data_IF_657353197134
#
_entry.id   IF_657353197134
#
_cell.length_a   1.000
_cell.length_b   1.000
_cell.length_c   1.000
_cell.angle_alpha   90.00
_cell.angle_beta   90.00
_cell.angle_gamma   90.00
#
_symmetry.space_group_name_H-M   'P 1'
#
loop_
_entity.id
_entity.type
_entity.pdbx_description
1 polymer ?
#
# COMPACT_ATOMS: atom_id res chain seq x y z
N UNK A 1 2.26 -6.78 -7.23
CA UNK A 1 2.30 -8.03 -7.08
C UNK A 1 0.68 -7.74 -6.66
N UNK A 2 0.26 -8.26 -8.26
CA UNK A 2 -2.20 -8.30 -8.66
C UNK A 2 -1.80 -9.34 -8.87
N UNK A 3 -2.09 -10.61 -8.37
CA UNK A 3 -2.10 -12.25 -8.50
C UNK A 3 -3.49 -12.55 -8.80
N UNK A 4 -3.74 -13.23 -9.92
CA UNK A 4 -5.12 -13.39 -10.54
C UNK A 4 -4.86 -14.71 -10.59
N UNK A 5 -5.13 -16.19 -9.45
CA UNK A 5 -4.23 -17.77 -9.26
C UNK A 5 -5.35 -18.15 -10.29
N UNK A 6 -6.27 -17.99 -10.85
CA UNK A 6 -7.02 -18.85 -11.61
C UNK A 6 -6.31 -18.03 -13.44
N UNK A 7 -6.02 -17.23 -13.70
CA UNK A 7 -4.88 -16.88 -14.31
C UNK A 7 -3.80 -17.53 -14.84
N UNK A 8 -3.13 -18.42 -13.87
CA UNK A 8 -1.67 -18.73 -14.01
C UNK A 8 -1.71 -20.06 -14.57
N UNK A 9 -0.31 -19.99 -15.43
CA UNK A 9 -0.50 -21.22 -16.34
C UNK A 9 -0.59 -22.67 -15.17
N UNK A 10 -1.29 -23.89 -16.21
CA UNK A 10 -1.45 -25.27 -15.59
C UNK A 10 -0.29 -25.86 -14.88
N UNK A 11 0.57 -25.61 -15.55
CA UNK A 11 1.79 -26.47 -15.26
C UNK A 11 2.37 -26.17 -13.94
N UNK A 12 1.87 -24.70 -13.48
CA UNK A 12 2.55 -23.88 -12.04
C UNK A 12 1.44 -24.40 -11.03
N UNK A 13 0.27 -24.40 -11.31
CA UNK A 13 -1.44 -24.86 -10.17
C UNK A 13 -0.55 -26.10 -9.74
N UNK A 14 -0.41 -27.09 -10.75
CA UNK A 14 0.00 -28.55 -10.04
C UNK A 14 1.02 -28.21 -8.72
N UNK A 15 1.98 -27.04 -8.34
CA UNK A 15 2.85 -26.63 -7.58
C UNK A 15 1.84 -27.01 -6.29
N UNK A 16 2.58 -27.24 -4.79
CA UNK A 16 1.94 -26.80 -3.94
C UNK A 16 2.74 -25.42 -3.50
N UNK A 17 1.85 -24.73 -2.96
CA UNK A 17 1.90 -23.35 -2.37
C UNK A 17 2.08 -22.71 -3.92
N UNK A 18 1.14 -22.89 -4.97
CA UNK A 18 2.00 -22.78 -6.33
C UNK A 18 1.64 -21.16 -6.48
N UNK A 19 0.88 -19.87 -5.87
CA UNK A 19 1.16 -18.64 -5.95
C UNK A 19 2.70 -18.00 -5.70
N UNK A 20 3.05 -18.76 -3.90
CA UNK A 20 4.13 -18.33 -3.60
C UNK A 20 5.27 -18.91 -4.37
N UNK A 21 5.21 -19.57 -5.09
CA UNK A 21 5.83 -20.41 -6.07
C UNK A 21 5.57 -19.21 -7.27
N UNK A 22 4.67 -19.17 -8.06
CA UNK A 22 4.95 -18.03 -9.18
C UNK A 22 5.27 -16.71 -8.77
N UNK A 23 5.03 -16.02 -7.30
CA UNK A 23 5.51 -14.86 -6.85
C UNK A 23 7.16 -14.60 -6.84
N UNK A 24 7.41 -15.84 -6.33
CA UNK A 24 8.99 -16.05 -6.02
C UNK A 24 9.67 -16.04 -7.25
N UNK A 25 9.35 -16.36 -8.11
CA UNK A 25 9.92 -16.67 -9.92
C UNK A 25 9.83 -14.81 -10.11
N UNK A 26 9.15 -14.45 -10.16
CA UNK A 26 8.79 -13.53 -10.74
C UNK A 26 9.95 -12.45 -9.97
N UNK A 27 9.92 -12.52 -8.40
CA UNK A 27 11.23 -12.00 -7.60
C UNK A 27 12.44 -12.52 -8.62
N UNK A 28 13.15 -13.26 -8.36
CA UNK A 28 14.13 -14.11 -9.25
C UNK A 28 14.33 -13.70 -10.00
N UNK A 29 13.47 -13.59 -10.86
CA UNK A 29 13.53 -12.78 -12.46
C UNK A 29 13.92 -11.54 -12.67
N UNK A 30 13.49 -10.58 -11.79
CA UNK A 30 12.88 -8.70 -11.52
C UNK A 30 14.03 -8.35 -10.63
N UNK A 31 14.26 -9.01 -9.39
CA UNK A 31 14.92 -7.92 -8.52
C UNK A 31 15.99 -7.11 -8.80
N UNK A 32 16.76 -7.50 -9.84
CA UNK A 32 18.11 -6.55 -10.22
C UNK A 32 17.70 -5.58 -11.00
N UNK A 33 16.50 -5.11 -11.40
CA UNK A 33 15.71 -4.06 -12.48
C UNK A 33 14.50 -3.50 -11.54
N UNK A 34 14.50 -3.70 -10.44
CA UNK A 34 13.25 -2.99 -10.30
C UNK A 34 13.56 -2.29 -8.81
N UNK A 35 12.75 -1.26 -8.58
CA UNK A 35 13.50 -0.23 -7.16
C UNK A 35 12.58 -0.84 -6.08
N UNK A 36 11.44 -1.75 -6.39
CA UNK A 36 10.17 -1.87 -5.52
C UNK A 36 8.95 -2.59 -6.16
N UNK A 37 8.56 -3.70 -5.22
CA UNK A 37 7.40 -4.48 -5.75
C UNK A 37 6.56 -3.77 -4.69
N UNK A 38 5.13 -3.71 -4.98
CA UNK A 38 4.08 -2.88 -4.41
C UNK A 38 3.10 -3.91 -4.50
N UNK A 39 2.53 -4.38 -3.42
CA UNK A 39 1.86 -5.45 -3.19
C UNK A 39 -0.24 -5.42 -2.72
N UNK A 40 -0.79 -5.39 -3.96
CA UNK A 40 -2.07 -4.98 -3.14
C UNK A 40 -2.67 -6.17 -2.48
N UNK A 41 -3.14 -5.42 -1.30
CA UNK A 41 -3.92 -6.55 -0.21
C UNK A 41 -5.17 -7.36 -0.93
N UNK A 42 -5.76 -6.38 -1.85
CA UNK A 42 -7.08 -7.14 -2.03
C UNK A 42 -6.81 -8.37 -2.84
N UNK A 43 -5.85 -8.64 -3.45
CA UNK A 43 -5.60 -9.94 -4.17
C UNK A 43 -4.72 -11.39 -2.83
N UNK A 44 -4.50 -10.26 -2.04
CA UNK A 44 -4.09 -11.53 -1.13
C UNK A 44 -5.35 -11.94 0.01
N UNK A 45 -6.10 -11.08 0.46
CA UNK A 45 -7.33 -10.95 1.09
C UNK A 45 -8.37 -11.86 0.69
N UNK A 46 -8.77 -11.56 -0.67
CA UNK A 46 -9.06 -12.25 -1.27
C UNK A 46 -9.25 -14.31 -0.91
N UNK A 47 -8.05 -14.46 -1.14
CA UNK A 47 -7.40 -16.00 -1.11
C UNK A 47 -7.37 -16.22 0.71
N UNK A 48 -8.34 -15.28 1.51
CA UNK A 48 -8.14 -15.35 3.22
C UNK A 48 -6.89 -15.66 3.67
N UNK A 49 -6.85 -16.85 4.31
CA UNK A 49 -5.82 -17.30 5.35
C UNK A 49 -4.43 -17.36 4.45
N UNK A 50 -4.85 -18.51 3.79
CA UNK A 50 -3.36 -18.53 2.26
C UNK A 50 -3.06 -17.10 1.97
N UNK A 51 -3.78 -15.95 1.64
CA UNK A 51 -2.83 -15.04 1.13
C UNK A 51 -2.00 -14.26 2.05
N UNK A 52 -2.27 -14.26 3.14
CA UNK A 52 -1.82 -13.66 3.95
C UNK A 52 -0.80 -14.25 4.36
N UNK A 53 -0.49 -15.71 4.58
CA UNK A 53 0.32 -16.55 4.73
C UNK A 53 1.55 -16.72 3.82
N UNK A 54 1.25 -16.54 2.73
CA UNK A 54 2.15 -16.05 1.57
C UNK A 54 2.73 -14.91 1.64
N UNK A 55 2.16 -13.43 2.15
CA UNK A 55 2.92 -12.37 2.23
C UNK A 55 4.16 -13.01 3.62
N UNK A 56 3.75 -13.63 4.65
CA UNK A 56 4.79 -14.08 5.45
C UNK A 56 5.44 -14.33 5.03
N UNK A 57 5.48 -15.47 4.25
CA UNK A 57 6.78 -16.35 3.47
C UNK A 57 7.08 -15.56 2.53
N UNK A 58 6.74 -14.58 1.36
CA UNK A 58 7.61 -14.03 0.61
C UNK A 58 8.62 -12.55 1.02
N UNK A 59 7.98 -11.87 1.98
CA UNK A 59 8.33 -10.41 2.14
C UNK A 59 9.70 -10.48 2.85
N UNK A 60 10.09 -11.86 3.82
CA UNK A 60 11.19 -11.65 3.94
C UNK A 60 12.28 -12.00 3.45
N UNK A 61 12.21 -12.48 1.70
CA UNK A 61 12.87 -13.25 1.13
C UNK A 61 13.37 -12.02 -0.12
N UNK A 62 12.44 -10.99 -0.12
CA UNK A 62 13.08 -9.86 -0.98
C UNK A 62 14.07 -9.13 -0.53
N UNK A 63 15.12 -9.18 -1.47
CA UNK A 63 16.64 -8.10 -0.91
C UNK A 63 15.95 -7.00 -0.39
N UNK A 64 16.95 -6.55 0.56
CA UNK A 64 16.73 -5.54 1.36
C UNK A 64 16.77 -4.33 1.22
N UNK A 65 16.76 -4.08 -0.05
CA UNK A 65 17.63 -2.53 -0.68
C UNK A 65 16.50 -2.35 -1.92
N UNK A 66 15.37 -3.12 -1.81
CA UNK A 66 13.92 -3.24 -2.49
C UNK A 66 13.14 -2.64 -1.35
N UNK A 67 12.00 -1.86 -2.39
CA UNK A 67 11.60 -1.52 -1.61
C UNK A 67 10.02 -2.34 -1.24
N UNK A 68 9.15 -2.60 -0.30
CA UNK A 68 7.83 -3.03 -0.06
C UNK A 68 7.04 -2.43 0.01
N UNK A 69 6.10 -2.08 -1.03
CA UNK A 69 5.15 -1.24 -0.94
C UNK A 69 3.81 -2.27 -0.36
N UNK A 70 3.13 -1.79 0.83
CA UNK A 70 1.78 -2.50 1.10
C UNK A 70 0.82 -1.50 0.15
N UNK A 71 -0.18 -2.00 -1.18
CA UNK A 71 -1.10 -1.45 -1.86
C UNK A 71 -2.67 -1.62 -1.18
N UNK A 72 -2.64 -1.29 -0.02
CA UNK A 72 -4.13 -1.26 1.09
C UNK A 72 -4.75 -0.49 1.15
N UNK A 73 -4.15 0.91 0.90
CA UNK A 73 -6.20 2.04 0.48
C UNK A 73 -5.95 2.39 2.29
N UNK A 74 -5.90 1.88 3.05
CA UNK A 74 -6.04 2.45 4.49
C UNK A 74 -6.43 3.43 4.89
N UNK A 75 -8.11 3.58 5.67
CA UNK A 75 -7.72 4.87 6.50
C UNK A 75 -8.57 4.66 7.24
N UNK A 76 -8.75 4.97 8.50
CA UNK A 76 -9.70 4.47 9.88
C UNK A 76 -9.28 5.58 10.76
N UNK A 77 -10.01 5.54 11.62
CA UNK A 77 -9.97 6.51 13.38
C UNK A 77 -9.46 6.20 14.30
N UNK A 78 -8.86 6.48 15.08
CA UNK A 78 -8.13 6.37 16.32
C UNK A 78 -7.41 4.81 16.25
N UNK A 79 -8.69 4.05 17.11
CA UNK A 79 -7.57 2.86 17.16
C UNK A 79 -7.45 1.72 16.38
N UNK A 80 -8.35 1.64 15.29
CA UNK A 80 -8.31 1.11 14.37
C UNK A 80 -7.20 1.43 13.13
N UNK A 81 -7.09 2.72 12.67
CA UNK A 81 -5.92 3.13 12.48
C UNK A 81 -4.55 2.73 13.02
N UNK A 82 -4.46 2.76 14.22
CA UNK A 82 -2.82 2.36 14.99
C UNK A 82 -2.81 0.75 14.87
N UNK A 83 -3.60 -0.05 14.79
CA UNK A 83 -3.70 -1.39 14.54
C UNK A 83 -3.58 -1.76 12.69
N UNK A 84 -3.98 -0.97 11.69
CA UNK A 84 -3.69 -1.44 10.62
C UNK A 84 -2.03 -0.90 10.13
N UNK A 85 -1.97 0.02 10.87
CA UNK A 85 -0.22 0.75 11.08
C UNK A 85 0.58 -0.42 11.84
N UNK A 86 0.42 -0.94 13.01
CA UNK A 86 1.25 -2.01 13.88
C UNK A 86 0.84 -3.59 12.51
N UNK A 87 0.13 -3.38 11.76
CA UNK A 87 0.14 -4.62 10.78
C UNK A 87 0.39 -4.74 10.09
N UNK A 88 0.41 -3.50 9.08
CA UNK A 88 1.30 -3.15 7.63
C UNK A 88 3.63 -3.12 7.96
N UNK A 89 3.74 -2.44 9.17
CA UNK A 89 5.04 -2.33 9.51
C UNK A 89 5.80 -2.34 10.91
N UNK A 90 4.61 -3.77 11.62
CA UNK A 90 5.47 -4.41 12.70
C UNK A 90 5.44 -5.67 12.12
N UNK A 91 3.64 -6.20 11.65
CA UNK A 91 3.79 -7.53 11.45
C UNK A 91 3.98 -8.02 10.18
N UNK A 92 3.80 -7.38 8.74
CA UNK A 92 4.46 -7.54 7.48
C UNK A 92 5.68 -6.92 7.41
N UNK A 93 5.97 -5.64 7.91
CA UNK A 93 7.05 -4.88 7.45
C UNK A 93 7.28 -4.32 6.17
N UNK A 94 6.66 -4.29 6.14
CA UNK A 94 6.66 -3.44 4.42
C UNK A 94 7.43 -1.78 4.72
N UNK A 95 7.98 -1.06 3.52
CA UNK A 95 8.59 -0.17 4.13
C UNK A 95 7.48 1.07 3.63
N UNK A 96 6.77 0.84 3.09
CA UNK A 96 5.32 1.95 2.71
C UNK A 96 4.16 1.16 2.41
N UNK A 97 3.05 2.31 2.62
CA UNK A 97 1.90 1.96 2.61
C UNK A 97 1.11 3.08 1.36
N UNK A 98 0.30 2.65 1.06
CA UNK A 98 -1.15 3.29 0.16
C UNK A 98 -2.13 3.65 1.40
N UNK A 99 -2.61 5.48 1.77
CA UNK A 99 -3.23 5.43 2.46
C UNK A 99 -4.61 6.39 1.70
N UNK A 100 -5.68 6.39 2.20
CA UNK A 100 -6.91 6.66 1.88
C UNK A 100 -7.18 8.19 2.89
N UNK A 101 -7.12 8.85 2.61
CA UNK A 101 -6.71 10.64 3.56
C UNK A 101 -8.93 11.02 3.49
N UNK A 102 -9.44 10.34 3.08
CA UNK A 102 -11.01 10.73 3.38
C UNK A 102 -11.42 11.26 4.79
N UNK A 103 -10.93 10.37 5.67
CA UNK A 103 -11.28 10.95 6.59
C UNK A 103 -10.55 11.87 8.18
N UNK A 104 -9.48 12.50 7.15
CA UNK A 104 -8.76 13.41 7.70
C UNK A 104 -7.40 12.98 8.41
N UNK A 105 -6.50 13.78 8.77
CA UNK A 105 -5.36 13.98 9.32
C UNK A 105 -5.11 12.68 10.45
N UNK A 106 -6.08 12.91 11.77
CA UNK A 106 -5.89 11.80 12.51
C UNK A 106 -6.33 10.33 11.97
N UNK A 107 -6.83 10.17 10.99
CA UNK A 107 -7.32 8.99 10.60
C UNK A 107 -5.66 8.38 9.79
N UNK A 108 -4.35 9.00 9.43
CA UNK A 108 -3.43 8.58 9.34
C UNK A 108 -2.32 8.92 10.08
N UNK A 109 -2.49 10.03 11.10
CA UNK A 109 -1.06 10.52 12.06
C UNK A 109 -0.50 8.61 12.90
N UNK A 110 -1.55 7.76 12.98
CA UNK A 110 -0.82 6.84 13.42
C UNK A 110 0.27 6.07 12.83
N UNK A 111 -0.11 6.52 11.22
CA UNK A 111 1.23 5.66 10.15
C UNK A 111 2.95 6.66 9.76
N UNK A 112 2.07 8.01 10.10
CA UNK A 112 2.98 9.11 10.18
C UNK A 112 4.06 8.89 11.18
N UNK A 113 3.80 8.35 12.90
CA UNK A 113 4.44 8.22 13.62
C UNK A 113 5.83 7.02 13.40
N UNK A 114 5.46 6.11 12.57
CA UNK A 114 7.09 5.21 11.94
C UNK A 114 7.91 5.80 11.25
N UNK A 115 8.97 5.57 11.76
CA UNK A 115 10.33 6.48 11.39
C UNK A 115 10.74 5.49 9.98
N UNK A 116 11.37 5.92 8.68
CA UNK A 116 11.85 5.24 7.31
C UNK A 116 11.15 4.50 7.53
N UNK A 117 9.63 5.01 7.02
CA UNK A 117 8.20 4.36 6.40
C UNK A 117 7.82 6.09 5.42
N UNK A 118 7.18 5.29 4.26
CA UNK A 118 6.81 6.07 3.31
C UNK A 118 5.19 6.06 3.34
N UNK A 119 4.46 6.51 3.30
CA UNK A 119 2.79 6.76 2.77
C UNK A 119 2.92 7.65 1.79
N UNK A 120 1.95 7.02 1.04
CA UNK A 120 1.53 6.99 -0.50
C UNK A 120 -0.21 7.56 -0.14
N UNK A 121 -0.15 8.83 -0.02
CA UNK A 121 -1.50 9.57 -0.08
C UNK A 121 -2.56 9.37 -1.46
N UNK A 122 -3.31 8.98 -1.09
CA UNK A 122 -4.60 8.40 -2.41
C UNK A 122 -4.82 10.58 -2.77
N UNK A 123 -4.77 10.57 -3.64
CA UNK A 123 -5.49 12.26 -4.01
C UNK A 123 -5.99 12.30 -5.52
N UNK A 124 -5.30 11.60 -6.35
CA UNK A 124 -6.37 11.68 -8.24
C UNK A 124 -5.85 10.61 -8.64
N UNK A 125 -7.05 9.55 -8.80
CA UNK A 125 -7.08 8.23 -9.63
C UNK A 125 -7.68 8.62 -10.86
N UNK A 126 -6.74 7.62 -11.41
CA UNK A 126 -7.27 7.46 -13.23
C UNK A 126 -8.81 7.06 -13.74
N UNK A 127 -9.43 6.54 -12.95
CA UNK A 127 -10.60 5.63 -13.18
C UNK A 127 -11.51 6.80 -13.10
N UNK A 128 -12.89 6.43 -13.73
CA UNK A 128 -13.81 6.83 -14.03
C UNK A 128 -14.63 7.59 -13.15
N UNK A 129 -14.67 7.25 -11.68
CA UNK A 129 -15.27 7.37 -10.39
C UNK A 129 -14.19 8.68 -9.76
N UNK A 130 -13.00 9.12 -10.05
CA UNK A 130 -12.44 10.16 -10.27
C UNK A 130 -13.58 11.83 -10.46
N UNK A 131 -14.29 11.15 -11.32
CA UNK A 131 -15.10 12.66 -11.57
C UNK A 131 -16.37 13.13 -10.51
N UNK A 132 -16.80 11.47 -9.68
CA UNK A 132 -17.83 11.71 -8.52
C UNK A 132 -17.08 12.88 -7.67
N UNK A 133 -16.31 12.50 -6.68
CA UNK A 133 -15.61 13.38 -6.16
C UNK A 133 -14.31 14.09 -6.21
N UNK A 134 -13.35 13.42 -6.37
CA UNK A 134 -12.00 13.97 -6.66
C UNK A 134 -11.96 15.40 -7.13
N UNK A 135 -12.51 15.37 -8.43
CA UNK A 135 -12.83 16.83 -9.39
C UNK A 135 -13.83 16.73 -9.38
N UNK A 136 -14.62 17.26 -7.77
CA UNK A 136 -15.84 18.17 -7.71
C UNK A 136 -15.10 19.59 -7.63
N UNK A 137 -15.55 20.87 -7.72
CA UNK A 137 -15.10 21.92 -8.36
C UNK A 137 -15.42 22.35 -6.96
N UNK A 138 -14.76 22.69 -5.68
CA UNK A 138 -15.16 23.46 -4.25
C UNK A 138 -15.35 25.14 -4.22
N UNK A 139 -16.08 25.78 -3.73
CA UNK A 139 -16.08 26.94 -3.68
C UNK A 139 -14.52 28.25 -3.61
N UNK A 140 -13.57 27.48 -3.22
CA UNK A 140 -12.25 28.29 -3.37
C UNK A 140 -12.29 28.16 -4.71
N UNK A 141 -12.68 27.91 -5.81
CA UNK A 141 -12.49 27.23 -7.69
C UNK A 141 -11.18 26.31 -7.71
N UNK A 142 -11.06 25.65 -6.36
CA UNK A 142 -9.64 24.07 -6.59
C UNK A 142 -10.74 23.23 -7.09
N UNK A 143 -9.99 21.96 -7.35
CA UNK A 143 -10.88 20.53 -7.14
C UNK A 143 -10.46 19.89 -6.31
N UNK A 144 -11.43 19.28 -5.64
CA UNK A 144 -10.86 18.37 -4.30
C UNK A 144 -9.76 17.72 -4.30
N UNK A 145 -9.29 17.36 -5.42
CA UNK A 145 -7.93 16.80 -5.46
C UNK A 145 -6.92 17.62 -4.71
N UNK A 146 -7.07 18.83 -5.33
CA UNK A 146 -6.16 19.73 -5.40
C UNK A 146 -6.08 20.30 -3.86
N UNK A 147 -7.23 20.52 -3.22
CA UNK A 147 -7.29 20.40 -1.76
C UNK A 147 -6.52 19.24 -0.92
N UNK A 148 -7.10 18.43 -0.90
CA UNK A 148 -6.31 17.29 -0.49
C UNK A 148 -5.12 17.39 -0.50
N UNK A 149 -4.00 17.48 -2.08
CA UNK A 149 -2.45 17.45 -2.17
C UNK A 149 -2.00 18.60 -1.26
N UNK A 150 -2.86 19.73 -1.41
CA UNK A 150 -2.17 21.02 -0.06
C UNK A 150 -2.15 20.94 0.92
N UNK A 151 -3.28 19.76 1.76
CA UNK A 151 -3.86 19.33 2.85
C UNK A 151 -2.43 18.33 3.52
N UNK A 152 -2.09 17.45 2.62
CA UNK A 152 -1.28 16.32 2.49
C UNK A 152 0.06 16.80 2.81
N UNK A 153 0.62 18.07 1.27
CA UNK A 153 1.85 19.02 1.71
C UNK A 153 2.14 19.18 3.38
N UNK A 154 1.21 19.83 4.14
CA UNK A 154 0.80 20.66 5.22
C UNK A 154 1.41 19.74 6.22
N UNK A 155 1.04 18.39 6.37
CA UNK A 155 1.19 17.35 7.13
C UNK A 155 2.62 16.67 6.81
N UNK A 156 3.10 16.38 5.84
CA UNK A 156 4.78 16.54 5.16
C UNK A 156 5.78 17.48 6.19
N UNK A 157 5.23 18.85 5.73
CA UNK A 157 5.99 19.56 6.35
C UNK A 157 6.11 19.36 8.19
N UNK A 158 4.84 19.04 9.00
CA UNK A 158 4.85 18.94 10.13
C UNK A 158 5.83 17.68 10.50
N UNK A 159 5.87 16.58 9.84
CA UNK A 159 6.67 15.60 10.21
C UNK A 159 8.07 15.99 9.76
N UNK A 160 8.46 16.29 8.91
CA UNK A 160 9.87 16.88 8.43
C UNK A 160 10.57 17.79 9.37
N UNK A 161 9.91 19.14 9.97
CA UNK A 161 10.07 19.51 11.48
C UNK A 161 10.54 18.47 12.58
N UNK A 162 10.12 17.38 12.86
CA UNK A 162 10.24 16.08 13.56
C UNK A 162 11.22 15.31 13.88
N UNK A 163 12.13 15.77 12.57
CA UNK A 163 13.31 15.00 11.99
C UNK A 163 14.57 15.73 11.98
N UNK A 164 15.54 15.58 13.02
CA UNK A 164 16.78 16.39 13.23
C UNK A 164 17.80 15.73 12.39
#
# INVERSE_FOLDING_TARGET
>A
MDIYPELLPSYITFKKDFVEYFIEGVIEATYEIVDAYKFNMAFFESMGSYGLRVLENILPKIPKQIIKICDAKRGDIGSSSRMYAKGIYEHFRFDAATLNPFLGYDSLEPFFRYINKTNYILTLTSNPGAKEFQKIKLSSGRLLFQEVISKVKSWNSIHLLFFP
#
